data_IF_404720527916
#
_entry.id   IF_404720527916
#
_cell.length_a   1.000
_cell.length_b   1.000
_cell.length_c   1.000
_cell.angle_alpha   90.00
_cell.angle_beta   90.00
_cell.angle_gamma   90.00
#
_symmetry.space_group_name_H-M   'P 1'
#
loop_
_entity.id
_entity.type
_entity.pdbx_description
1 polymer ?
#
# COMPACT_ATOMS: atom_id res chain seq x y z
N UNK A 1 -58.00 23.75 -33.01
CA UNK A 1 -57.54 22.40 -32.94
C UNK A 1 -56.03 22.22 -33.04
N UNK A 2 -55.43 22.62 -33.91
CA UNK A 2 -54.07 21.50 -34.11
C UNK A 2 -53.43 22.20 -32.69
N UNK A 3 -53.61 23.37 -32.22
CA UNK A 3 -52.63 23.62 -30.87
C UNK A 3 -52.84 22.77 -29.63
N UNK A 4 -54.00 22.47 -29.45
CA UNK A 4 -55.16 21.57 -27.76
C UNK A 4 -53.96 20.10 -28.74
N UNK A 5 -54.08 19.58 -29.82
CA UNK A 5 -53.14 18.24 -30.10
C UNK A 5 -51.85 18.36 -30.15
N UNK A 6 -51.12 19.09 -30.18
CA UNK A 6 -49.70 19.44 -29.98
C UNK A 6 -49.13 19.67 -28.07
N UNK A 7 -50.05 20.42 -27.78
CA UNK A 7 -49.69 20.48 -26.34
C UNK A 7 -50.10 19.41 -25.50
N UNK A 8 -51.02 19.16 -25.86
CA UNK A 8 -51.52 17.37 -25.16
C UNK A 8 -50.25 16.13 -25.68
N UNK A 9 -49.75 16.26 -26.75
CA UNK A 9 -48.60 15.32 -27.28
C UNK A 9 -47.34 15.98 -26.21
N UNK A 10 -46.94 17.23 -26.14
CA UNK A 10 -45.46 17.10 -25.13
C UNK A 10 -46.03 17.21 -24.14
N UNK A 11 -46.93 17.29 -23.76
CA UNK A 11 -47.71 16.70 -21.86
C UNK A 11 -47.73 15.37 -22.11
N UNK A 12 -48.18 14.35 -23.21
CA UNK A 12 -48.27 13.08 -23.26
C UNK A 12 -46.98 12.49 -23.00
N UNK A 13 -45.78 12.89 -23.65
CA UNK A 13 -44.58 12.53 -24.10
C UNK A 13 -43.78 13.00 -22.60
N UNK A 14 -43.94 14.35 -22.26
CA UNK A 14 -43.49 14.55 -20.95
C UNK A 14 -43.72 13.66 -19.73
N UNK A 15 -44.96 13.34 -19.24
CA UNK A 15 -45.21 12.62 -18.13
C UNK A 15 -44.71 10.64 -18.62
N UNK A 16 -44.86 10.51 -19.97
CA UNK A 16 -44.10 8.90 -20.58
C UNK A 16 -42.88 8.90 -19.89
N UNK A 17 -41.83 10.08 -20.20
CA UNK A 17 -40.50 9.93 -19.64
C UNK A 17 -40.22 10.38 -18.72
N UNK A 18 -41.19 11.12 -17.81
CA UNK A 18 -41.06 11.52 -16.05
C UNK A 18 -41.39 10.25 -15.35
N UNK A 19 -42.51 9.24 -16.07
CA UNK A 19 -42.94 8.30 -15.29
C UNK A 19 -42.35 7.21 -15.71
N UNK A 20 -41.39 7.07 -16.94
CA UNK A 20 -40.40 6.12 -17.13
C UNK A 20 -39.29 5.77 -16.11
N UNK A 21 -38.60 7.35 -15.98
CA UNK A 21 -37.58 7.91 -15.19
C UNK A 21 -37.74 7.21 -13.84
N UNK A 22 -38.74 7.69 -13.29
CA UNK A 22 -39.28 7.35 -11.89
C UNK A 22 -39.44 5.99 -11.63
N UNK A 23 -39.76 5.05 -13.05
CA UNK A 23 -40.41 3.49 -12.58
C UNK A 23 -38.63 3.38 -12.79
N UNK A 24 -37.92 3.77 -13.59
CA UNK A 24 -36.25 2.97 -13.51
C UNK A 24 -35.63 3.60 -12.12
N UNK A 25 -36.04 4.73 -11.16
CA UNK A 25 -35.17 5.00 -10.61
C UNK A 25 -35.95 4.14 -9.18
N UNK A 26 -37.02 3.60 -9.41
CA UNK A 26 -37.52 2.88 -8.42
C UNK A 26 -37.34 1.99 -8.33
N UNK A 27 -37.31 1.37 -9.17
CA UNK A 27 -36.35 -0.17 -9.14
C UNK A 27 -34.99 -0.35 -8.91
N UNK A 28 -33.94 0.74 -9.23
CA UNK A 28 -32.87 0.83 -8.80
C UNK A 28 -32.86 0.93 -7.54
N UNK A 29 -33.85 1.79 -6.56
CA UNK A 29 -33.73 2.25 -5.49
C UNK A 29 -34.18 0.78 -4.65
N UNK A 30 -35.13 0.02 -5.02
CA UNK A 30 -36.02 -1.44 -4.57
C UNK A 30 -35.01 -2.40 -4.34
N UNK A 31 -34.04 -2.65 -6.02
CA UNK A 31 -33.16 -3.45 -5.92
C UNK A 31 -31.87 -3.37 -5.01
N UNK A 32 -31.58 -2.31 -4.40
CA UNK A 32 -30.56 -2.11 -3.81
C UNK A 32 -29.34 -1.73 -4.98
N UNK A 33 -29.67 -1.96 -6.08
CA UNK A 33 -28.45 -1.79 -7.00
C UNK A 33 -27.57 -0.46 -7.08
N UNK A 34 -27.86 0.67 -6.37
CA UNK A 34 -27.28 1.76 -6.25
C UNK A 34 -26.22 1.01 -5.26
N UNK A 35 -26.28 0.40 -4.51
CA UNK A 35 -24.85 0.36 -3.33
C UNK A 35 -24.07 -0.51 -4.43
N UNK A 36 -23.97 -0.74 -5.85
CA UNK A 36 -22.70 -1.15 -6.35
C UNK A 36 -21.96 -0.60 -7.31
N UNK A 37 -22.51 1.07 -7.26
CA UNK A 37 -21.74 1.85 -7.34
C UNK A 37 -20.21 1.52 -7.35
N UNK A 38 -19.33 1.11 -5.94
CA UNK A 38 -17.97 0.93 -5.89
C UNK A 38 -17.49 -0.05 -6.98
N UNK A 39 -18.08 -1.14 -7.91
CA UNK A 39 -17.86 -2.08 -8.40
C UNK A 39 -17.39 -0.97 -10.12
N UNK A 40 -17.49 0.08 -10.07
CA UNK A 40 -16.79 1.36 -11.03
C UNK A 40 -15.15 1.60 -10.45
N UNK A 41 -15.55 2.14 -9.07
CA UNK A 41 -14.09 2.38 -8.53
C UNK A 41 -12.74 0.68 -8.71
N UNK A 42 -13.55 -0.40 -8.56
CA UNK A 42 -13.54 -2.01 -8.41
C UNK A 42 -12.54 -2.50 -9.76
N UNK A 43 -13.64 -1.79 -11.24
CA UNK A 43 -13.05 -2.06 -12.28
C UNK A 43 -12.23 -1.22 -12.86
N UNK A 44 -11.98 -0.09 -12.77
CA UNK A 44 -11.04 0.81 -12.86
C UNK A 44 -10.02 0.70 -12.36
N UNK A 45 -9.93 -0.02 -10.96
CA UNK A 45 -8.29 -1.10 -10.60
C UNK A 45 -7.90 -2.01 -11.26
N UNK A 46 -9.18 -2.87 -11.45
CA UNK A 46 -8.88 -3.95 -12.17
C UNK A 46 -8.08 -3.75 -13.27
N UNK A 47 -8.81 -2.48 -14.44
CA UNK A 47 -8.26 -2.18 -15.72
C UNK A 47 -6.44 -1.76 -15.48
N UNK A 48 -6.38 -0.73 -14.55
CA UNK A 48 -5.41 -0.41 -13.98
C UNK A 48 -4.26 -1.39 -14.10
N UNK A 49 -4.68 -2.29 -12.90
CA UNK A 49 -3.63 -3.49 -12.93
C UNK A 49 -3.21 -4.84 -13.54
N UNK A 50 -4.51 -4.88 -14.64
CA UNK A 50 -4.47 -5.89 -15.64
C UNK A 50 -3.52 -5.67 -16.35
N UNK A 51 -3.11 -4.71 -17.35
CA UNK A 51 -1.70 -4.35 -17.81
C UNK A 51 -0.19 -4.58 -17.20
N UNK A 52 -0.73 -4.28 -15.81
CA UNK A 52 0.49 -4.72 -15.26
C UNK A 52 1.08 -6.31 -15.09
N UNK A 53 0.64 -7.13 -15.32
CA UNK A 53 0.96 -8.44 -15.12
C UNK A 53 0.57 -9.20 -16.96
N UNK A 54 0.66 -8.00 -17.60
CA UNK A 54 1.27 -8.20 -18.99
C UNK A 54 2.82 -7.65 -19.20
N UNK A 55 3.12 -7.12 -18.51
CA UNK A 55 4.86 -6.45 -18.20
C UNK A 55 5.60 -7.14 -18.26
N UNK A 56 5.41 -8.98 -18.14
CA UNK A 56 6.49 -9.89 -18.59
C UNK A 56 6.96 -9.93 -20.07
N UNK A 57 6.11 -9.53 -20.79
CA UNK A 57 6.19 -8.86 -22.42
C UNK A 57 6.58 -7.25 -22.27
N UNK A 58 6.15 -6.71 -21.57
CA UNK A 58 6.75 -5.28 -21.64
C UNK A 58 6.51 -4.35 -20.73
N UNK A 59 8.19 -4.70 -20.08
CA UNK A 59 8.36 -4.39 -19.01
C UNK A 59 7.90 -3.10 -18.31
N UNK A 60 7.51 -1.55 -18.98
CA UNK A 60 7.28 -0.54 -18.75
C UNK A 60 5.98 -0.32 -18.46
N UNK A 61 4.66 -1.85 -18.27
CA UNK A 61 3.82 -1.80 -18.39
C UNK A 61 3.16 -2.05 -16.79
N UNK A 62 4.73 -2.06 -15.91
CA UNK A 62 4.70 -2.96 -14.53
C UNK A 62 4.44 -1.61 -13.65
N UNK A 63 4.31 -0.17 -14.62
CA UNK A 63 4.20 0.82 -13.19
C UNK A 63 2.54 1.28 -13.39
N UNK A 64 1.92 0.70 -13.64
CA UNK A 64 0.63 0.58 -13.92
C UNK A 64 -0.23 -0.21 -12.58
N UNK A 65 0.80 -0.67 -11.55
CA UNK A 65 0.55 -1.55 -9.94
C UNK A 65 0.64 -0.60 -8.81
N UNK A 66 1.48 0.69 -9.63
CA UNK A 66 1.36 1.88 -8.35
C UNK A 66 0.18 2.46 -8.16
N UNK A 67 -0.78 3.07 -8.81
CA UNK A 67 -2.16 3.43 -8.98
C UNK A 67 -3.34 2.06 -8.91
N UNK A 68 -2.84 1.22 -9.59
CA UNK A 68 -3.83 0.60 -9.78
C UNK A 68 -4.00 -0.96 -8.53
N UNK A 69 -3.31 -1.00 -8.06
CA UNK A 69 -3.49 -1.52 -6.63
C UNK A 69 -4.17 -1.06 -5.47
N UNK A 70 -3.93 0.24 -5.31
CA UNK A 70 -4.37 1.24 -4.50
C UNK A 70 -5.59 1.48 -4.58
N UNK A 71 -6.23 1.56 -6.14
CA UNK A 71 -7.57 2.10 -6.47
C UNK A 71 -8.18 0.85 -6.41
N UNK A 72 -7.42 -0.13 -6.69
CA UNK A 72 -8.30 -1.75 -6.44
C UNK A 72 -8.81 -2.18 -4.84
N UNK A 73 -7.52 -1.95 -4.22
CA UNK A 73 -7.74 -1.61 -2.37
C UNK A 73 -9.01 -1.22 -1.81
N UNK A 74 -9.07 0.48 -2.23
CA UNK A 74 -9.93 1.11 -2.06
C UNK A 74 -11.41 1.12 -2.48
N UNK A 75 -11.36 0.66 -4.18
CA UNK A 75 -12.63 -0.17 -4.55
C UNK A 75 -13.57 -1.41 -3.53
N UNK A 76 -11.87 -2.27 -3.47
CA UNK A 76 -12.78 -3.35 -2.23
C UNK A 76 -13.48 -2.74 -0.88
N UNK A 77 -12.50 -1.74 -0.20
CA UNK A 77 -12.79 -1.69 1.07
C UNK A 77 -14.46 -0.99 0.75
N UNK A 78 -14.64 0.01 -0.33
CA UNK A 78 -15.85 0.62 -0.69
C UNK A 78 -17.00 -0.52 -0.97
N UNK A 79 -16.60 -1.67 -1.69
CA UNK A 79 -17.36 -2.53 -1.71
C UNK A 79 -18.15 -2.99 -0.78
N UNK A 80 -16.99 -3.41 0.46
CA UNK A 80 -17.39 -3.94 1.72
C UNK A 80 -18.36 -2.87 2.31
N UNK A 81 -18.12 -1.82 2.44
CA UNK A 81 -18.71 -0.78 3.02
C UNK A 81 -19.96 -0.58 2.23
N UNK A 82 -20.08 -0.30 1.17
CA UNK A 82 -21.73 -0.44 0.52
C UNK A 82 -22.29 -1.35 0.72
N UNK A 83 -22.14 -2.72 0.58
CA UNK A 83 -22.87 -3.79 0.52
C UNK A 83 -23.29 -4.06 1.76
N UNK A 84 -22.49 -4.01 3.21
CA UNK A 84 -22.69 -4.30 4.50
C UNK A 84 -23.72 -2.85 5.13
N UNK A 85 -23.15 -1.95 4.53
CA UNK A 85 -23.41 -0.35 5.38
C UNK A 85 -22.72 -0.01 6.42
N UNK A 86 -21.42 -0.65 6.71
CA UNK A 86 -20.71 -0.52 7.36
C UNK A 86 -19.47 0.38 7.42
N UNK A 87 -20.19 1.97 7.28
CA UNK A 87 -19.15 2.72 7.03
C UNK A 87 -17.83 3.07 7.70
N UNK A 88 -18.26 2.92 8.86
CA UNK A 88 -17.07 3.04 10.02
C UNK A 88 -15.89 1.72 9.97
N UNK A 89 -15.71 1.35 8.69
CA UNK A 89 -14.88 0.21 8.45
C UNK A 89 -13.37 0.97 8.23
N UNK A 90 -14.31 2.30 7.64
CA UNK A 90 -12.50 2.95 7.17
C UNK A 90 -12.00 3.30 7.88
N UNK A 91 -12.09 3.14 9.51
CA UNK A 91 -11.56 3.87 9.98
C UNK A 91 -10.21 3.01 10.40
N UNK A 92 -10.63 1.27 10.61
CA UNK A 92 -9.46 0.66 10.56
C UNK A 92 -9.04 -0.15 9.26
N UNK A 93 -9.41 0.44 8.11
CA UNK A 93 -9.14 0.10 6.53
C UNK A 93 -8.31 0.92 5.66
N UNK A 94 -8.64 2.29 6.60
CA UNK A 94 -7.29 2.98 5.86
C UNK A 94 -5.71 2.62 5.24
N UNK A 95 -5.21 2.16 6.39
CA UNK A 95 -3.75 1.74 6.33
C UNK A 95 -3.46 0.89 5.25
N UNK A 96 -4.29 -0.12 4.85
CA UNK A 96 -4.68 -0.67 3.59
C UNK A 96 -4.32 -0.37 2.34
N UNK A 97 -4.47 1.03 2.26
CA UNK A 97 -4.50 1.72 1.14
C UNK A 97 -3.35 2.39 1.36
N UNK A 98 -2.15 2.97 1.90
CA UNK A 98 -1.11 2.57 2.16
C UNK A 98 0.31 1.21 1.82
N UNK A 99 -0.42 0.47 2.66
CA UNK A 99 -0.15 -1.12 2.34
C UNK A 99 0.07 -1.39 0.69
N UNK A 100 -1.46 -0.95 0.32
CA UNK A 100 -1.15 -1.12 -1.25
C UNK A 100 -0.80 -0.39 -2.00
N UNK A 101 -0.32 1.02 -1.73
CA UNK A 101 0.73 1.65 -2.49
C UNK A 101 1.97 0.97 -2.49
N UNK A 102 2.39 0.30 -1.63
CA UNK A 102 3.89 0.00 -1.39
C UNK A 102 3.87 -1.20 -2.03
N UNK A 103 2.44 -2.20 -1.99
CA UNK A 103 2.42 -3.53 -2.86
C UNK A 103 3.02 -3.14 -4.62
N UNK A 104 2.06 -1.79 -4.87
CA UNK A 104 2.10 -1.22 -6.23
C UNK A 104 3.33 -0.98 -6.31
N UNK A 105 4.45 -0.10 -5.60
CA UNK A 105 5.60 -0.65 -5.60
C UNK A 105 6.51 -1.24 -6.06
N UNK A 106 6.32 -1.95 -5.18
CA UNK A 106 7.13 -4.09 -4.86
C UNK A 106 6.60 -4.47 -6.15
N UNK A 107 5.41 -4.90 -6.57
CA UNK A 107 5.00 -5.33 -7.89
C UNK A 107 5.80 -4.72 -9.08
N UNK A 108 5.43 -3.30 -9.16
CA UNK A 108 6.49 -2.93 -9.97
C UNK A 108 7.87 -2.94 -10.07
N UNK A 109 8.81 -3.26 -9.22
CA UNK A 109 10.10 -3.20 -9.23
C UNK A 109 10.41 -4.45 -9.59
N UNK A 110 9.48 -5.71 -9.28
CA UNK A 110 9.98 -7.09 -9.85
C UNK A 110 9.68 -7.33 -11.47
N UNK A 111 8.22 -6.30 -11.68
CA UNK A 111 7.71 -6.64 -13.41
C UNK A 111 8.77 -5.90 -14.22
N UNK A 112 9.07 -4.59 -13.95
CA UNK A 112 9.66 -2.99 -14.71
C UNK A 112 11.30 -3.92 -14.53
N UNK A 113 11.41 -4.82 -13.35
CA UNK A 113 13.24 -4.95 -13.25
C UNK A 113 14.04 -3.47 -13.15
N UNK A 114 13.27 -2.85 -12.09
CA UNK A 114 13.47 -1.78 -11.66
C UNK A 114 13.52 -2.00 -10.12
N UNK A 115 14.85 -2.48 -9.30
CA UNK A 115 15.68 -2.39 -8.17
C UNK A 115 15.33 -1.13 -7.42
N UNK A 116 15.78 0.14 -8.12
CA UNK A 116 15.28 1.48 -7.54
C UNK A 116 13.92 2.02 -6.91
N UNK A 117 12.48 1.24 -7.62
CA UNK A 117 11.27 1.02 -7.19
C UNK A 117 11.10 0.37 -5.50
N UNK A 118 12.21 -0.72 -5.15
CA UNK A 118 12.39 -1.18 -3.87
C UNK A 118 12.09 -0.32 -3.04
N UNK A 119 13.01 0.48 -2.63
CA UNK A 119 12.90 2.17 -2.22
C UNK A 119 11.65 2.44 -1.29
N UNK A 120 10.91 3.36 -2.74
CA UNK A 120 9.49 3.65 -1.91
C UNK A 120 8.60 2.35 -1.66
N UNK A 121 9.12 1.22 -2.10
CA UNK A 121 7.63 0.42 -1.96
C UNK A 121 8.31 -0.09 -0.23
N UNK A 122 9.17 0.11 0.25
CA UNK A 122 9.71 -0.65 1.75
C UNK A 122 9.56 0.57 2.43
N UNK A 123 9.87 1.73 1.71
CA UNK A 123 9.30 3.10 3.14
C UNK A 123 7.99 2.97 3.40
N UNK A 124 6.91 3.15 2.25
CA UNK A 124 5.85 3.03 2.35
C UNK A 124 5.19 2.09 3.15
N UNK A 125 5.88 0.76 2.88
CA UNK A 125 5.70 -0.63 3.59
C UNK A 125 5.47 -0.55 4.80
N UNK A 126 6.91 -0.26 5.53
CA UNK A 126 7.27 -0.30 6.49
C UNK A 126 6.18 1.31 7.19
N UNK A 127 6.35 2.45 6.85
CA UNK A 127 5.16 3.41 7.39
C UNK A 127 3.58 2.55 7.27
N UNK A 128 3.37 2.14 6.62
CA UNK A 128 1.74 1.14 6.82
C UNK A 128 1.58 0.15 7.19
N UNK A 129 2.95 -0.19 7.98
CA UNK A 129 2.71 -1.45 8.77
C UNK A 129 2.78 -0.70 9.99
N UNK A 130 3.49 0.22 10.67
CA UNK A 130 3.01 1.11 11.66
C UNK A 130 2.16 1.95 11.76
N UNK A 131 1.55 2.53 10.66
CA UNK A 131 0.24 2.53 10.88
C UNK A 131 -1.11 2.11 11.14
N UNK A 132 -1.00 0.69 9.97
CA UNK A 132 -1.67 0.08 10.72
C UNK A 132 -1.61 -1.07 12.00
N UNK A 133 -0.35 -1.10 12.75
CA UNK A 133 -0.14 -1.05 13.95
C UNK A 133 -0.98 -0.41 14.69
N UNK A 134 -0.52 1.40 14.72
CA UNK A 134 -1.20 2.35 15.35
C UNK A 134 -2.47 2.08 15.56
N UNK A 135 -2.97 1.77 14.08
CA UNK A 135 -4.85 2.04 13.92
C UNK A 135 -5.45 0.66 15.08
N UNK A 136 -4.95 -0.34 14.93
CA UNK A 136 -5.28 -1.51 15.73
C UNK A 136 -5.01 -1.50 17.09
N UNK A 137 -4.23 -0.97 17.52
CA UNK A 137 -3.70 -1.09 18.78
C UNK A 137 -4.49 0.08 19.82
N UNK A 138 -4.54 1.70 18.93
CA UNK A 138 -4.70 2.59 19.53
C UNK A 138 -3.46 3.34 20.06
N UNK A 139 -2.42 2.88 20.19
CA UNK A 139 -1.07 3.29 20.52
C UNK A 139 -0.58 4.21 19.57
N UNK A 140 -1.04 5.44 19.34
CA UNK A 140 -0.52 6.33 18.31
C UNK A 140 0.79 7.13 19.31
N UNK A 141 1.54 6.89 20.53
CA UNK A 141 1.84 7.27 21.31
C UNK A 141 3.03 6.49 20.56
N UNK A 142 3.29 5.28 20.04
CA UNK A 142 4.10 4.60 19.78
C UNK A 142 4.96 5.07 18.32
N UNK A 143 4.37 6.07 17.89
CA UNK A 143 4.85 6.78 16.57
C UNK A 143 6.28 7.39 17.01
N UNK A 144 6.43 8.24 18.62
CA UNK A 144 7.44 8.61 19.25
C UNK A 144 8.92 8.25 19.18
N UNK A 145 8.69 6.67 19.47
CA UNK A 145 9.55 5.41 19.61
C UNK A 145 9.93 4.40 18.49
N UNK A 146 8.69 4.28 17.37
CA UNK A 146 9.08 3.91 16.32
C UNK A 146 9.59 4.36 15.22
N UNK A 147 10.71 6.07 15.02
CA UNK A 147 10.86 6.74 14.44
C UNK A 147 12.30 5.87 13.70
N UNK A 148 13.15 4.93 14.54
CA UNK A 148 13.87 3.93 13.89
C UNK A 148 13.78 3.02 12.58
N UNK A 149 12.40 2.96 12.52
CA UNK A 149 12.06 2.38 11.50
C UNK A 149 12.20 3.27 9.85
N UNK A 150 12.34 4.42 9.78
CA UNK A 150 12.62 5.19 8.67
C UNK A 150 13.75 4.44 8.67
N UNK A 151 15.22 4.96 8.99
CA UNK A 151 16.18 4.40 8.45
C UNK A 151 16.72 3.20 8.24
N UNK A 152 16.06 2.51 8.94
CA UNK A 152 15.59 0.89 9.08
C UNK A 152 15.05 0.74 7.35
N UNK A 153 13.91 0.91 6.80
CA UNK A 153 13.30 1.14 5.72
C UNK A 153 14.49 1.95 4.54
N UNK A 154 14.45 2.77 4.60
CA UNK A 154 15.60 3.21 3.72
C UNK A 154 16.77 2.48 3.54
N UNK A 155 17.59 1.76 4.74
CA UNK A 155 18.97 0.57 4.48
C UNK A 155 18.16 -0.44 3.68
N UNK A 156 17.25 -0.95 4.00
CA UNK A 156 16.61 -1.93 3.27
C UNK A 156 16.00 -1.41 2.04
N UNK A 157 15.31 -0.76 1.51
CA UNK A 157 15.64 -0.63 0.17
C UNK A 157 17.00 -0.46 -0.30
N UNK A 158 18.55 0.43 -0.10
CA UNK A 158 19.19 0.29 -0.67
C UNK A 158 19.64 -1.14 -0.32
N UNK A 159 19.86 -1.98 0.33
CA UNK A 159 20.39 -3.34 0.05
C UNK A 159 19.51 -3.71 -0.78
N UNK A 160 18.26 -3.78 -0.89
CA UNK A 160 17.83 -4.48 -2.23
C UNK A 160 18.15 -3.91 -3.29
N UNK A 161 18.60 -2.33 -3.68
CA UNK A 161 19.34 -2.40 -4.74
C UNK A 161 20.77 -2.83 -4.89
N UNK A 162 21.48 -2.79 -3.43
CA UNK A 162 22.77 -2.70 -3.74
C UNK A 162 22.76 -4.53 -4.18
N UNK A 163 22.04 -5.30 -3.25
CA UNK A 163 22.15 -6.66 -3.79
C UNK A 163 21.99 -7.02 -5.60
N UNK A 164 20.80 -6.50 -5.90
CA UNK A 164 19.80 -6.65 -6.83
C UNK A 164 21.37 -5.74 -7.94
N UNK A 165 21.82 -4.83 -8.24
CA UNK A 165 23.07 -3.88 -8.94
C UNK A 165 24.32 -4.32 -8.82
N UNK A 166 24.45 -5.08 -7.91
CA UNK A 166 25.68 -5.41 -7.45
C UNK A 166 26.63 -4.33 -6.82
N UNK A 167 26.55 -2.88 -6.47
CA UNK A 167 26.62 -1.53 -6.04
C UNK A 167 27.49 -2.16 -4.51
N UNK A 168 28.36 -1.94 -4.44
CA UNK A 168 29.61 -1.86 -3.33
C UNK A 168 28.77 -0.51 -2.48
N UNK A 169 29.00 0.72 -3.16
CA UNK A 169 28.16 1.92 -2.58
C UNK A 169 27.07 1.74 -1.86
N UNK A 170 25.97 1.30 -2.46
CA UNK A 170 24.62 1.07 -2.02
C UNK A 170 24.69 0.33 -0.69
N UNK A 171 25.50 -0.83 -1.00
CA UNK A 171 25.52 -2.34 -0.35
C UNK A 171 25.89 -1.87 1.37
N UNK A 172 26.89 -0.67 1.23
CA UNK A 172 27.37 -0.09 2.35
C UNK A 172 26.51 0.70 2.97
N UNK A 173 25.98 2.13 2.27
CA UNK A 173 25.20 2.92 2.73
C UNK A 173 24.19 2.29 3.62
N UNK A 174 23.48 0.95 3.01
CA UNK A 174 22.47 0.26 3.36
C UNK A 174 22.93 -0.12 4.77
N UNK A 175 23.96 -1.11 4.97
CA UNK A 175 24.80 -1.29 6.03
C UNK A 175 24.65 0.17 7.24
N UNK A 176 25.59 0.96 7.09
CA UNK A 176 25.39 2.36 7.79
C UNK A 176 24.03 2.72 8.37
N UNK A 177 23.07 2.67 7.89
CA UNK A 177 21.67 2.80 7.77
C UNK A 177 20.66 2.00 8.16
N UNK A 178 21.08 0.56 8.34
CA UNK A 178 21.18 -0.46 9.30
C UNK A 178 21.35 -0.04 10.75
N UNK A 179 23.19 -0.17 10.70
CA UNK A 179 23.39 -0.05 12.27
C UNK A 179 23.14 1.59 12.55
N UNK A 180 22.55 2.53 11.89
CA UNK A 180 21.98 3.53 12.73
C UNK A 180 20.64 3.53 13.24
N UNK A 181 19.53 2.43 12.45
CA UNK A 181 18.41 2.08 12.85
C UNK A 181 18.48 1.57 13.97
N UNK A 182 19.57 0.31 14.21
CA UNK A 182 19.86 -0.64 15.31
C UNK A 182 20.18 0.27 16.95
N UNK A 183 21.19 1.29 16.63
CA UNK A 183 21.34 2.69 17.24
C UNK A 183 20.25 3.01 17.93
N UNK A 184 19.32 3.40 16.85
CA UNK A 184 18.41 3.90 17.43
C UNK A 184 16.95 3.29 18.05
N UNK A 185 16.99 1.32 17.92
CA UNK A 185 15.96 0.82 18.46
C UNK A 185 16.73 0.69 20.00
N UNK A 186 17.85 0.52 20.04
CA UNK A 186 18.58 0.83 21.05
C UNK A 186 18.43 1.81 22.45
N UNK A 187 18.82 2.75 21.64
CA UNK A 187 18.75 4.03 22.76
C UNK A 187 16.63 3.98 22.79
N UNK A 188 15.91 3.77 21.86
CA UNK A 188 14.28 3.71 22.52
C UNK A 188 14.24 2.48 23.11
N UNK A 189 14.68 1.68 23.21
CA UNK A 189 14.33 0.13 23.80
C UNK A 189 14.48 0.75 25.45
N UNK A 190 15.62 1.42 25.58
CA UNK A 190 16.35 1.55 27.11
C UNK A 190 14.87 2.92 27.86
N UNK A 191 14.35 3.75 26.94
CA UNK A 191 13.21 4.39 27.41
C UNK A 191 12.04 3.58 27.37
N UNK A 192 11.96 2.78 26.82
CA UNK A 192 10.58 1.85 26.57
C UNK A 192 10.48 1.05 28.00
N UNK A 193 11.71 0.53 28.52
CA UNK A 193 11.53 -0.22 29.93
C UNK A 193 10.34 0.37 30.90
N UNK A 194 10.63 2.23 30.85
CA UNK A 194 9.95 2.36 31.99
C UNK A 194 8.36 2.62 31.88
N UNK A 195 7.81 1.46 30.26
CA UNK A 195 6.42 1.59 29.90
C UNK A 195 6.08 0.20 29.94
N UNK A 196 4.48 0.50 31.00
CA UNK A 196 3.88 -0.54 31.12
C UNK A 196 3.14 -1.89 29.80
N UNK A 197 3.09 -0.64 28.62
CA UNK A 197 2.50 -0.96 27.33
C UNK A 197 3.21 -1.94 27.02
N UNK A 198 2.63 -2.56 25.94
CA UNK A 198 3.11 -3.62 24.44
C UNK A 198 4.72 -3.21 23.79
N UNK A 199 4.81 -2.29 24.42
CA UNK A 199 5.69 -1.44 23.77
C UNK A 199 7.40 -1.97 24.25
N UNK A 200 6.99 -2.44 25.95
CA UNK A 200 8.55 -2.78 26.08
C UNK A 200 8.95 -4.14 25.48
N UNK A 201 8.10 -4.90 25.19
CA UNK A 201 8.51 -5.94 24.28
C UNK A 201 8.56 -5.30 22.77
N UNK A 202 8.32 -4.41 21.82
CA UNK A 202 8.01 -4.59 20.86
C UNK A 202 9.64 -3.99 20.46
N UNK A 203 10.33 -2.96 21.15
CA UNK A 203 11.16 -2.38 21.12
C UNK A 203 12.55 -3.52 20.92
N UNK A 204 12.64 -3.98 22.34
CA UNK A 204 13.64 -5.22 22.00
C UNK A 204 13.75 -6.39 20.68
N UNK A 205 11.70 -6.60 20.76
CA UNK A 205 12.27 -7.70 19.21
C UNK A 205 12.72 -7.09 18.02
N UNK A 206 12.75 -5.71 17.59
CA UNK A 206 12.82 -5.26 16.61
C UNK A 206 14.73 -4.86 16.55
N UNK A 207 15.34 -4.85 17.79
CA UNK A 207 16.62 -4.69 17.89
C UNK A 207 17.49 -6.08 17.48
N UNK A 208 16.61 -7.32 18.19
CA UNK A 208 17.08 -8.56 18.16
C UNK A 208 17.12 -8.83 16.51
N UNK A 209 15.87 -8.01 15.41
CA UNK A 209 15.79 -8.37 14.42
C UNK A 209 16.64 -8.01 13.52
N UNK A 210 17.39 -6.24 14.15
CA UNK A 210 17.91 -5.62 13.21
C UNK A 210 19.44 -6.41 13.21
N UNK A 211 19.63 -6.98 14.92
CA UNK A 211 21.08 -7.68 14.62
C UNK A 211 20.81 -9.25 13.96
N UNK A 212 19.95 -9.58 14.25
CA UNK A 212 19.93 -10.48 13.20
C UNK A 212 20.12 -10.59 11.32
N UNK A 213 19.74 -9.15 10.89
CA UNK A 213 19.94 -8.58 9.34
C UNK A 213 21.00 -8.91 9.37
N UNK A 214 21.82 -7.68 10.26
CA UNK A 214 23.50 -7.37 10.29
C UNK A 214 24.26 -8.77 10.18
N UNK A 215 24.17 -9.42 10.58
CA UNK A 215 24.96 -10.95 11.12
C UNK A 215 24.59 -11.45 9.72
N UNK A 216 23.48 -11.90 9.50
CA UNK A 216 22.57 -12.57 8.14
C UNK A 216 23.23 -11.70 6.87
N UNK A 217 23.86 -10.75 6.74
CA UNK A 217 24.11 -9.68 5.81
C UNK A 217 25.92 -10.13 5.51
N UNK A 218 26.05 -9.99 6.86
CA UNK A 218 27.57 -10.36 6.83
C UNK A 218 28.71 -11.60 6.17
N UNK A 219 27.31 -12.97 6.41
CA UNK A 219 27.78 -14.53 5.78
C UNK A 219 27.14 -14.19 4.12
N UNK A 220 26.07 -13.49 3.96
CA UNK A 220 26.28 -13.32 2.35
C UNK A 220 27.04 -12.53 1.71
N UNK A 221 27.83 -11.28 2.43
CA UNK A 221 28.70 -10.94 1.79
C UNK A 221 30.27 -12.32 2.00
N UNK A 222 30.42 -13.42 2.35
CA UNK A 222 31.42 -14.05 2.78
C UNK A 222 31.54 -14.72 1.76
N UNK A 223 30.62 -14.93 0.90
CA UNK A 223 30.92 -15.91 -0.40
C UNK A 223 31.31 -15.10 -1.50
N UNK A 224 31.54 -14.23 -1.55
CA UNK A 224 32.08 -13.39 -3.20
C UNK A 224 34.04 -13.81 -2.98
N UNK A 225 34.69 -15.34 -3.14
CA UNK A 225 35.45 -15.78 -3.38
C UNK A 225 36.48 -14.73 -4.81
N UNK A 226 35.96 -13.71 -5.44
CA UNK A 226 36.71 -12.96 -6.75
C UNK A 226 37.79 -12.04 -5.28
N UNK A 227 37.92 -11.55 -4.23
CA UNK A 227 38.49 -10.79 -3.55
C UNK A 227 39.78 -11.56 -2.78
N UNK A 228 39.94 -12.86 -2.84
CA UNK A 228 41.50 -13.40 -2.42
C UNK A 228 42.33 -13.57 -3.26
N UNK A 229 42.29 -13.26 -4.71
CA UNK A 229 43.49 -13.27 -5.70
C UNK A 229 44.31 -11.39 -5.66
N UNK A 230 43.54 -10.65 -5.05
CA UNK A 230 44.62 -9.41 -5.01
C UNK A 230 45.45 -9.29 -3.91
N UNK A 231 45.86 -10.38 -3.01
CA UNK A 231 46.63 -10.03 -2.29
C UNK A 231 48.42 -10.56 -2.58
#
# INVERSE_FOLDING_TARGET
MKTERILSLIFGIGLLAIGGLTLIGNLFLSTQAWRMWPLVVLLAGLALTAPGFLAIARPGLGAFFIPGIPVLTTGGILMFASLTGNWGIWALAWPLVVLAVALGFGLSAVFMRVSGLAIPAIIIGANGLVLAFCNITGLWGAWAILWPVEPLAIGLGLLVVGISNRSKGASTAAMILIGIAGLGFFLTSFFSLFNETILRFAVPGMLVLTGILLVGMHFLRSENPAETQIN
#
